data_IF_152850671802
#
_entry.id   IF_152850671802
#
_cell.length_a   1.000
_cell.length_b   1.000
_cell.length_c   1.000
_cell.angle_alpha   90.00
_cell.angle_beta   90.00
_cell.angle_gamma   90.00
#
_symmetry.space_group_name_H-M   'P 1'
#
loop_
_entity.id
_entity.type
_entity.pdbx_description
1 polymer ?
#
# COMPACT_ATOMS: atom_id res chain seq x y z
N UNK A 1 11.22 32.37 -0.94
CA UNK A 1 10.96 31.08 -1.67
C UNK A 1 9.79 30.43 -1.33
N UNK A 2 8.49 29.86 -0.86
CA UNK A 2 7.47 29.48 -0.49
C UNK A 2 7.19 28.45 -1.31
N UNK A 3 7.95 28.16 -2.33
CA UNK A 3 7.30 27.53 -3.45
C UNK A 3 7.68 25.91 -3.34
N UNK A 4 8.62 25.30 -2.50
CA UNK A 4 8.43 23.83 -2.90
C UNK A 4 8.66 23.30 -1.29
N UNK A 5 7.19 23.32 -0.20
CA UNK A 5 7.32 22.21 0.91
C UNK A 5 7.22 21.13 0.39
N UNK A 6 8.15 20.14 0.43
CA UNK A 6 7.50 18.69 -0.02
C UNK A 6 6.90 18.70 1.55
N UNK A 7 5.58 18.31 1.20
CA UNK A 7 4.71 18.10 2.63
C UNK A 7 4.31 16.37 2.42
N UNK A 8 4.18 15.71 3.13
CA UNK A 8 3.80 14.45 3.49
C UNK A 8 2.86 13.87 2.01
N UNK A 9 1.78 15.09 2.24
CA UNK A 9 0.13 14.92 1.18
C UNK A 9 0.90 14.33 -0.01
N UNK A 10 1.82 15.67 -0.24
CA UNK A 10 2.19 16.06 -1.86
C UNK A 10 3.13 14.27 -2.18
N UNK A 11 3.40 13.54 -1.11
CA UNK A 11 4.17 12.18 -1.12
C UNK A 11 2.70 11.04 -1.96
N UNK A 12 1.96 11.37 -0.52
CA UNK A 12 1.35 10.18 -0.45
C UNK A 12 0.21 9.95 -1.67
N UNK A 13 -0.15 11.41 -2.88
CA UNK A 13 -0.14 11.48 -3.93
C UNK A 13 0.36 10.44 -4.69
N UNK A 14 1.76 9.75 -4.69
CA UNK A 14 2.86 9.49 -5.88
C UNK A 14 2.89 8.00 -5.28
N UNK A 15 2.97 7.66 -4.17
CA UNK A 15 3.46 6.64 -3.39
C UNK A 15 2.57 5.83 -2.05
N UNK A 16 2.00 4.65 -1.85
CA UNK A 16 0.99 4.41 -0.57
C UNK A 16 1.61 4.49 0.67
N UNK A 17 0.82 4.57 1.75
CA UNK A 17 1.67 5.05 3.15
C UNK A 17 2.78 4.24 3.80
N UNK A 18 2.57 2.66 3.22
CA UNK A 18 3.46 1.96 4.01
C UNK A 18 5.43 2.05 2.67
N UNK A 19 4.64 2.46 1.43
CA UNK A 19 5.84 2.82 0.37
C UNK A 19 6.60 3.90 1.16
N UNK A 20 5.86 4.69 1.31
CA UNK A 20 6.61 6.75 2.01
C UNK A 20 6.96 6.04 3.54
N UNK A 21 6.76 5.20 3.87
CA UNK A 21 7.66 4.75 5.48
C UNK A 21 9.07 4.22 5.29
N UNK A 22 8.53 3.05 4.40
CA UNK A 22 9.72 2.31 3.60
C UNK A 22 10.81 3.17 3.30
N UNK A 23 10.63 3.97 2.66
CA UNK A 23 11.24 5.24 2.15
C UNK A 23 12.13 5.88 2.97
N UNK A 24 11.34 6.69 3.92
CA UNK A 24 11.87 7.68 4.96
C UNK A 24 12.91 6.61 6.28
N UNK A 25 12.10 5.77 6.33
CA UNK A 25 13.14 4.66 7.34
C UNK A 25 14.26 3.88 6.37
N UNK A 26 14.51 4.01 4.96
CA UNK A 26 15.38 3.07 4.43
C UNK A 26 16.75 3.98 4.41
N UNK A 27 17.17 5.12 5.12
CA UNK A 27 18.12 5.74 5.20
C UNK A 27 18.94 5.60 6.96
N UNK A 28 20.19 5.64 6.98
CA UNK A 28 20.73 5.67 8.46
C UNK A 28 20.32 6.38 8.82
N UNK A 29 19.54 7.24 10.35
CA UNK A 29 18.86 7.66 11.08
C UNK A 29 20.08 9.35 10.85
N UNK A 30 21.42 8.72 10.95
CA UNK A 30 22.41 10.30 10.82
C UNK A 30 22.71 9.95 9.56
N UNK A 31 21.89 10.35 8.72
CA UNK A 31 22.30 10.51 7.46
C UNK A 31 21.46 11.31 6.47
N UNK A 32 21.75 12.48 5.86
CA UNK A 32 20.47 13.29 5.06
C UNK A 32 19.96 11.96 3.56
N UNK A 33 18.76 12.52 3.96
CA UNK A 33 17.73 11.69 2.75
C UNK A 33 17.71 12.89 2.17
N UNK A 34 18.19 12.45 0.95
CA UNK A 34 18.12 13.50 -0.24
C UNK A 34 16.96 13.11 -1.21
N UNK A 35 15.90 13.82 -1.03
CA UNK A 35 14.44 13.99 -1.45
C UNK A 35 14.29 13.84 -3.37
N UNK A 36 14.22 12.64 -4.11
CA UNK A 36 13.74 13.16 -5.79
C UNK A 36 12.45 12.10 -5.68
N UNK A 37 11.76 12.33 -6.93
CA UNK A 37 10.55 11.89 -7.32
C UNK A 37 11.11 10.13 -7.79
N UNK A 38 12.09 10.05 -8.48
CA UNK A 38 12.54 9.10 -8.45
C UNK A 38 13.21 8.15 -7.35
N UNK A 39 13.75 8.52 -6.03
CA UNK A 39 14.22 7.96 -5.05
C UNK A 39 12.74 7.32 -4.64
N UNK A 40 12.15 7.87 -4.35
CA UNK A 40 10.95 7.73 -3.74
C UNK A 40 9.91 6.48 -4.82
N UNK A 41 9.71 6.54 -5.50
CA UNK A 41 9.67 5.94 -6.69
C UNK A 41 10.84 4.10 -6.92
N UNK A 42 11.88 4.41 -6.75
CA UNK A 42 12.72 3.06 -5.98
C UNK A 42 12.39 2.40 -5.41
N UNK A 43 12.52 3.41 -4.02
CA UNK A 43 12.25 2.67 -3.01
C UNK A 43 10.77 2.02 -2.85
N UNK A 44 9.43 2.55 -3.23
CA UNK A 44 8.29 1.65 -3.03
C UNK A 44 8.48 0.45 -4.34
N UNK A 45 9.27 0.75 -5.29
CA UNK A 45 9.31 -0.49 -5.95
C UNK A 45 10.40 -1.85 -4.92
N UNK A 46 11.13 -1.15 -4.51
CA UNK A 46 12.04 -1.95 -3.43
C UNK A 46 10.81 -2.57 -2.34
N UNK A 47 10.04 -2.35 -1.64
CA UNK A 47 8.98 -2.41 -0.90
C UNK A 47 7.71 -3.20 -2.03
N UNK A 48 7.53 -3.11 -2.88
CA UNK A 48 6.34 -3.94 -3.36
C UNK A 48 7.02 -5.20 -3.55
N UNK A 49 8.53 -5.30 -4.28
CA UNK A 49 9.61 -6.66 -3.99
C UNK A 49 9.29 -7.66 -2.84
N UNK A 50 9.29 -6.90 -1.91
CA UNK A 50 9.16 -7.94 -0.53
C UNK A 50 7.84 -8.09 -0.50
N UNK A 51 6.46 -7.21 -0.40
CA UNK A 51 5.29 -7.89 -0.58
C UNK A 51 4.69 -8.50 -1.78
N UNK A 52 5.12 -8.89 -3.06
CA UNK A 52 5.18 -9.59 -3.80
C UNK A 52 5.56 -10.94 -3.74
N UNK A 53 6.74 -10.77 -2.90
CA UNK A 53 6.99 -12.25 -2.63
C UNK A 53 6.39 -12.97 -1.31
N UNK A 54 6.09 -12.31 -0.34
CA UNK A 54 5.12 -12.65 0.96
C UNK A 54 4.13 -12.94 0.04
N UNK A 55 3.27 -12.07 -0.66
CA UNK A 55 1.72 -12.69 -1.01
C UNK A 55 2.04 -14.15 -1.96
N UNK A 56 3.19 -14.39 -2.82
CA UNK A 56 2.92 -15.46 -3.97
C UNK A 56 3.52 -16.29 -2.50
N UNK A 57 4.13 -16.03 -1.57
CA UNK A 57 4.31 -17.30 -0.81
C UNK A 57 3.22 -17.75 0.08
N UNK A 58 2.24 -17.11 0.28
CA UNK A 58 1.18 -17.56 0.56
C UNK A 58 0.70 -16.50 2.22
N UNK A 59 1.36 -15.87 2.58
CA UNK A 59 1.17 -14.52 3.52
C UNK A 59 1.41 -15.51 5.09
N UNK A 60 2.41 -16.45 5.12
CA UNK A 60 2.87 -17.22 6.43
C UNK A 60 2.87 -16.27 7.63
N UNK A 61 2.48 -16.40 8.78
CA UNK A 61 2.59 -15.91 9.96
C UNK A 61 3.90 -15.64 10.39
N UNK A 62 4.39 -14.41 10.78
CA UNK A 62 5.72 -13.91 11.15
C UNK A 62 6.05 -15.51 12.12
N UNK A 63 7.40 -14.86 12.24
CA UNK A 63 7.96 -16.40 12.91
C UNK A 63 9.50 -15.33 13.74
N UNK A 64 10.67 -15.51 13.47
CA UNK A 64 11.68 -14.90 14.05
C UNK A 64 12.41 -13.98 13.20
N UNK A 65 13.60 -13.00 13.26
CA UNK A 65 14.27 -12.64 12.39
C UNK A 65 15.74 -13.51 12.46
N UNK A 66 16.75 -12.99 11.66
CA UNK A 66 18.09 -13.73 11.12
C UNK A 66 19.26 -12.94 12.45
N UNK A 67 19.59 -13.67 12.87
CA UNK A 67 21.22 -13.20 13.27
C UNK A 67 21.51 -11.95 12.63
N UNK A 68 21.56 -11.78 11.33
CA UNK A 68 22.56 -11.18 10.32
C UNK A 68 21.37 -9.76 10.80
N UNK A 69 20.03 -9.92 10.76
CA UNK A 69 18.93 -8.30 11.04
C UNK A 69 19.25 -8.33 12.18
N UNK A 70 19.75 -8.83 13.08
CA UNK A 70 19.82 -8.50 14.34
C UNK A 70 20.93 -7.90 14.54
N UNK A 71 21.72 -8.22 14.20
CA UNK A 71 23.39 -7.84 14.20
C UNK A 71 22.95 -6.02 13.39
N UNK A 72 22.73 -6.23 11.99
CA UNK A 72 22.38 -4.73 11.49
C UNK A 72 21.70 -3.97 12.51
N UNK A 73 21.14 -4.16 12.88
CA UNK A 73 20.51 -3.10 14.21
C UNK A 73 21.06 -2.85 15.75
N UNK A 74 21.95 -3.95 15.76
CA UNK A 74 22.74 -3.82 17.05
C UNK A 74 23.67 -2.81 16.35
N UNK A 75 24.21 -2.75 15.49
CA UNK A 75 25.35 -2.29 14.70
C UNK A 75 24.84 -0.48 14.77
N UNK A 76 24.35 0.23 15.55
CA UNK A 76 23.84 2.18 15.48
C UNK A 76 22.79 2.01 14.73
N UNK A 77 21.81 0.51 14.89
CA UNK A 77 20.53 1.12 14.47
C UNK A 77 20.19 1.02 12.73
N UNK A 78 21.47 0.40 11.95
CA UNK A 78 21.37 -0.02 10.64
C UNK A 78 20.04 -0.10 9.87
N UNK A 79 19.25 0.81 9.60
CA UNK A 79 17.75 0.40 9.09
C UNK A 79 18.11 -0.28 7.46
N UNK A 80 19.81 0.17 6.69
CA UNK A 80 20.17 0.34 5.38
C UNK A 80 20.29 -1.64 5.50
N UNK A 81 21.48 -1.87 6.36
CA UNK A 81 21.75 -3.41 6.60
C UNK A 81 20.58 -4.05 6.60
N UNK A 82 20.11 -3.83 7.40
CA UNK A 82 18.93 -4.67 8.01
C UNK A 82 17.88 -4.80 6.63
N UNK A 83 17.34 -3.72 5.59
CA UNK A 83 16.82 -3.88 4.58
C UNK A 83 17.88 -4.84 3.50
N UNK A 84 18.78 -4.75 3.51
CA UNK A 84 19.71 -5.43 2.41
C UNK A 84 19.54 -6.91 3.04
N UNK A 85 19.34 -7.21 4.53
CA UNK A 85 19.12 -8.81 5.07
C UNK A 85 17.77 -9.19 4.48
N UNK A 86 16.62 -8.13 4.43
CA UNK A 86 15.41 -8.50 3.68
C UNK A 86 15.67 -9.12 2.62
N UNK A 87 16.29 -7.91 1.95
CA UNK A 87 16.23 -8.17 0.35
C UNK A 87 17.04 -9.78 0.28
N UNK A 88 18.32 -9.76 0.54
CA UNK A 88 18.80 -11.54 0.51
C UNK A 88 17.91 -12.09 0.66
N UNK A 89 17.00 -12.49 1.71
CA UNK A 89 16.37 -13.79 2.12
C UNK A 89 15.03 -13.34 0.92
N UNK A 90 14.14 -12.49 0.24
CA UNK A 90 13.43 -12.91 -1.06
C UNK A 90 14.43 -13.01 -2.07
N UNK A 91 15.54 -12.87 -1.84
CA UNK A 91 16.17 -13.56 -3.33
C UNK A 91 16.56 -15.02 -3.13
N UNK A 92 16.51 -15.37 -1.40
CA UNK A 92 16.97 -17.01 -2.11
C UNK A 92 15.56 -17.63 -1.75
N UNK A 93 14.18 -16.80 -1.10
CA UNK A 93 12.97 -17.18 -1.14
C UNK A 93 12.28 -17.60 -2.49
N UNK A 94 12.93 -16.66 -3.29
CA UNK A 94 12.69 -16.65 -4.79
C UNK A 94 12.89 -17.52 -5.66
N UNK A 95 14.16 -18.48 -5.25
CA UNK A 95 15.02 -19.94 -5.51
C UNK A 95 14.57 -21.01 -5.04
N UNK A 96 13.62 -20.73 -3.58
CA UNK A 96 13.34 -22.27 -2.82
C UNK A 96 12.23 -22.77 -3.48
N UNK A 97 12.42 -24.18 -2.86
CA UNK A 97 11.17 -24.93 -3.53
C UNK A 97 10.19 -24.77 -2.70
N UNK A 98 10.41 -24.41 -1.58
CA UNK A 98 9.28 -24.01 -0.20
C UNK A 98 9.81 -22.48 0.27
N UNK A 99 8.51 -21.42 -0.04
CA UNK A 99 8.94 -20.01 0.04
C UNK A 99 8.74 -19.46 1.74
N UNK A 100 7.63 -20.59 2.16
CA UNK A 100 7.16 -20.08 3.11
C UNK A 100 7.90 -19.99 4.76
N UNK A 101 8.85 -20.53 4.90
CA UNK A 101 9.67 -20.55 6.07
C UNK A 101 10.27 -18.44 5.92
N UNK A 102 10.56 -18.81 4.62
CA UNK A 102 11.50 -17.81 4.61
C UNK A 102 10.76 -16.30 4.38
N UNK A 103 9.72 -16.43 3.86
CA UNK A 103 8.27 -15.32 3.97
C UNK A 103 8.01 -14.99 5.45
N UNK A 104 7.69 -16.18 6.13
CA UNK A 104 7.54 -15.54 7.36
C UNK A 104 8.55 -14.77 8.52
N UNK A 105 10.11 -15.35 7.82
CA UNK A 105 10.86 -14.49 8.41
C UNK A 105 11.05 -12.60 7.75
N UNK A 106 11.17 -12.91 6.62
CA UNK A 106 11.05 -11.61 5.99
C UNK A 106 9.61 -10.58 6.57
N UNK A 107 8.59 -11.55 6.98
CA UNK A 107 7.21 -10.62 7.82
C UNK A 107 7.93 -10.52 8.76
N UNK A 108 8.60 -10.87 9.80
CA UNK A 108 8.92 -10.69 11.31
C UNK A 108 9.96 -9.93 10.96
N UNK A 109 10.74 -9.67 10.64
CA UNK A 109 11.46 -8.50 10.22
C UNK A 109 11.17 -7.09 9.89
N UNK A 110 10.37 -7.11 8.62
CA UNK A 110 9.07 -6.03 8.52
C UNK A 110 8.52 -5.53 9.40
N UNK A 111 8.39 -6.65 10.24
CA UNK A 111 7.26 -5.87 11.39
C UNK A 111 8.11 -5.09 12.48
N UNK A 112 9.34 -5.39 12.50
CA UNK A 112 10.66 -4.75 13.51
C UNK A 112 10.57 -3.11 12.82
N UNK A 113 10.58 -2.94 11.92
CA UNK A 113 10.37 -2.01 11.04
C UNK A 113 9.30 -1.10 10.70
N UNK A 114 8.06 -1.73 11.02
CA UNK A 114 6.93 -1.15 10.61
C UNK A 114 6.55 -1.51 9.16
N UNK A 115 7.11 -2.34 8.33
CA UNK A 115 6.31 -2.32 6.97
C UNK A 115 6.02 -3.69 6.77
N UNK A 116 5.60 -4.28 7.65
CA UNK A 116 5.07 -5.90 7.62
C UNK A 116 3.59 -5.89 6.25
N UNK A 117 3.99 -6.92 5.04
CA UNK A 117 2.81 -6.01 4.09
C UNK A 117 1.42 -6.64 4.73
N UNK A 118 1.68 -8.09 5.73
CA UNK A 118 0.15 -8.47 6.96
C UNK A 118 -0.18 -7.11 7.58
N UNK A 119 0.45 -6.27 7.80
CA UNK A 119 -0.05 -5.10 8.46
C UNK A 119 -0.75 -3.97 7.93
N UNK A 120 -1.06 -4.03 7.04
CA UNK A 120 -0.87 -2.88 5.67
C UNK A 120 -2.26 -2.71 5.09
N UNK A 121 -3.16 -2.43 5.15
CA UNK A 121 -3.98 -2.66 3.98
C UNK A 121 -3.27 -2.45 2.57
N UNK A 122 -4.03 -3.97 1.45
CA UNK A 122 -3.20 -3.65 0.26
C UNK A 122 -4.47 -2.70 -0.54
N UNK A 123 -4.41 -2.00 -1.14
CA UNK A 123 -4.81 -0.92 -1.70
C UNK A 123 -5.53 -1.86 -2.97
N UNK A 124 -5.49 -2.51 -3.50
CA UNK A 124 -5.82 -3.05 -4.63
C UNK A 124 -7.42 -4.79 -3.60
N UNK A 125 -7.63 -4.95 -2.43
CA UNK A 125 -8.25 -5.77 -2.59
C UNK A 125 -9.62 -4.78 -1.93
N UNK A 126 -9.59 -3.99 -0.95
CA UNK A 126 -10.66 -3.35 -0.18
C UNK A 126 -10.85 -2.37 -1.42
N UNK A 127 -9.84 -1.61 -2.34
CA UNK A 127 -10.54 -0.98 -3.50
C UNK A 127 -10.99 -1.68 -4.34
N UNK A 128 -10.59 -3.54 -4.61
CA UNK A 128 -11.62 -3.82 -5.98
C UNK A 128 -12.94 -4.25 -5.62
N UNK A 129 -12.62 -4.81 -4.03
CA UNK A 129 -14.47 -5.16 -3.58
C UNK A 129 -15.03 -3.54 -3.52
N UNK A 130 -14.94 -2.40 -3.13
CA UNK A 130 -15.62 -1.20 -3.22
C UNK A 130 -15.98 -0.30 -4.65
N UNK A 131 -15.09 -0.84 -5.47
CA UNK A 131 -15.05 -0.80 -6.94
C UNK A 131 -16.28 -1.31 -7.33
N UNK A 132 -16.53 -2.40 -6.74
CA UNK A 132 -17.29 -3.63 -7.90
C UNK A 132 -18.79 -3.46 -6.74
N UNK A 133 -18.51 -2.89 -5.74
CA UNK A 133 -20.51 -2.33 -4.93
C UNK A 133 -20.60 -0.90 -5.71
N UNK A 134 -19.85 -0.29 -5.86
CA UNK A 134 -20.21 0.90 -5.96
C UNK A 134 -20.39 0.69 -7.79
N UNK A 135 -20.05 0.23 -8.46
CA UNK A 135 -20.41 0.20 -9.55
C UNK A 135 -21.59 -0.51 -9.82
N UNK A 136 -22.14 -1.77 -8.95
CA UNK A 136 -23.22 -2.07 -8.70
C UNK A 136 -24.48 -1.13 -8.85
N UNK A 137 -24.16 0.02 -7.91
CA UNK A 137 -25.01 0.81 -7.06
C UNK A 137 -25.29 1.94 -8.24
N UNK A 138 -24.14 2.26 -8.64
CA UNK A 138 -23.92 3.04 -10.19
C UNK A 138 -25.06 2.90 -11.22
N UNK A 139 -24.64 1.42 -11.31
CA UNK A 139 -25.59 0.67 -12.26
C UNK A 139 -26.94 0.62 -12.60
N UNK A 140 -27.68 0.29 -11.02
CA UNK A 140 -28.50 0.24 -10.68
C UNK A 140 -29.64 1.53 -10.46
N UNK A 141 -28.76 2.80 -10.27
CA UNK A 141 -29.22 3.90 -10.36
C UNK A 141 -29.30 4.62 -11.54
N UNK A 142 -28.34 4.22 -12.92
CA UNK A 142 -28.63 4.88 -14.08
C UNK A 142 -30.16 3.57 -15.04
N UNK A 143 -29.99 2.43 -14.53
CA UNK A 143 -31.54 1.54 -14.71
C UNK A 143 -32.74 2.30 -14.31
N UNK A 144 -32.81 2.62 -12.98
CA UNK A 144 -34.23 3.46 -12.52
C UNK A 144 -33.74 4.58 -13.20
N UNK A 145 -32.96 5.89 -13.55
CA UNK A 145 -33.25 6.68 -14.34
C UNK A 145 -33.60 6.69 -15.58
N UNK A 146 -33.49 5.30 -15.81
CA UNK A 146 -33.73 5.02 -17.48
C UNK A 146 -35.29 4.62 -17.30
N UNK A 147 -36.14 4.23 -16.70
CA UNK A 147 -37.48 3.87 -16.10
C UNK A 147 -37.55 4.84 -15.46
N UNK A 148 -37.35 6.03 -15.79
CA UNK A 148 -38.25 6.90 -14.58
C UNK A 148 -38.48 6.40 -12.89
N UNK A 149 -37.93 5.78 -12.89
CA UNK A 149 -38.03 5.65 -11.52
C UNK A 149 -37.05 6.24 -10.53
N UNK A 150 -37.58 7.63 -10.25
CA UNK A 150 -37.12 8.75 -9.76
C UNK A 150 -36.97 8.30 -7.98
N UNK A 151 -37.69 7.29 -7.03
CA UNK A 151 -37.62 7.22 -5.96
C UNK A 151 -36.12 6.06 -5.98
N UNK A 152 -35.80 5.01 -6.46
CA UNK A 152 -34.92 4.36 -6.35
C UNK A 152 -33.51 5.26 -6.63
N UNK A 153 -33.70 5.73 -7.42
CA UNK A 153 -32.23 6.64 -7.81
C UNK A 153 -32.00 7.45 -6.95
N UNK A 154 -32.87 7.98 -6.61
CA UNK A 154 -32.38 8.98 -5.36
C UNK A 154 -32.32 8.04 -3.62
N UNK A 155 -32.75 6.93 -3.84
CA UNK A 155 -32.58 6.05 -2.70
C UNK A 155 -30.96 5.53 -2.80
N UNK A 156 -30.41 5.38 -4.05
CA UNK A 156 -29.56 4.92 -4.55
C UNK A 156 -28.21 5.86 -3.95
N UNK A 157 -28.61 6.91 -4.68
CA UNK A 157 -27.73 8.49 -4.45
C UNK A 157 -27.49 8.43 -2.83
N UNK A 158 -28.36 8.65 -2.28
CA UNK A 158 -28.18 8.92 -0.83
C UNK A 158 -27.41 8.06 -0.05
N UNK A 159 -27.87 6.29 -0.35
CA UNK A 159 -26.97 5.45 0.03
C UNK A 159 -25.89 5.83 0.13
N UNK A 160 -25.00 6.22 -1.46
CA UNK A 160 -23.61 6.50 -1.44
C UNK A 160 -23.07 7.80 -0.44
N UNK A 161 -23.93 8.41 -0.55
CA UNK A 161 -23.38 9.87 0.20
C UNK A 161 -23.39 9.20 1.48
N UNK A 162 -24.37 8.71 1.79
CA UNK A 162 -24.09 8.47 3.55
C UNK A 162 -23.10 7.02 3.95
N UNK A 163 -22.22 6.62 2.94
CA UNK A 163 -21.66 5.73 3.02
C UNK A 163 -20.12 6.52 2.63
N UNK A 164 -20.25 7.91 2.47
CA UNK A 164 -18.84 8.93 2.24
C UNK A 164 -18.46 8.47 0.71
N UNK A 165 -19.37 8.16 -0.45
CA UNK A 165 -18.93 8.53 -1.81
C UNK A 165 -19.67 9.29 -2.17
N UNK A 166 -18.86 10.30 -3.09
CA UNK A 166 -19.61 11.05 -3.78
C UNK A 166 -19.37 11.02 -5.09
N UNK A 167 -20.46 11.54 -5.93
CA UNK A 167 -21.00 10.78 -7.51
C UNK A 167 -20.81 12.02 -7.96
N UNK A 168 -20.41 11.84 -9.47
CA UNK A 168 -20.34 12.98 -10.13
C UNK A 168 -20.60 12.58 -11.46
N UNK A 169 -21.74 13.03 -12.08
CA UNK A 169 -22.20 12.74 -13.17
C UNK A 169 -21.45 13.36 -14.19
N UNK A 170 -20.63 12.59 -15.18
CA UNK A 170 -19.90 13.36 -16.30
C UNK A 170 -20.61 12.75 -17.86
N UNK A 171 -19.64 13.46 -19.07
CA UNK A 171 -20.01 13.40 -20.39
C UNK A 171 -19.80 11.78 -20.36
N UNK A 172 -18.68 11.53 -19.89
CA UNK A 172 -18.18 10.13 -19.88
C UNK A 172 -18.69 9.20 -19.14
N UNK A 173 -19.58 9.12 -18.25
CA UNK A 173 -20.46 8.26 -17.54
C UNK A 173 -20.19 8.93 -15.78
N UNK A 174 -21.06 8.08 -14.89
CA UNK A 174 -20.65 8.65 -13.81
C UNK A 174 -19.15 8.18 -13.06
N UNK A 175 -18.80 9.46 -12.42
CA UNK A 175 -17.41 9.21 -11.67
C UNK A 175 -17.80 9.17 -10.01
N UNK A 176 -16.88 8.44 -9.71
CA UNK A 176 -16.98 8.66 -8.21
C UNK A 176 -15.96 8.71 -7.21
N UNK A 177 -15.53 9.52 -6.15
CA UNK A 177 -14.76 9.52 -4.85
C UNK A 177 -15.20 9.01 -4.01
N UNK A 178 -14.43 8.49 -3.11
CA UNK A 178 -14.32 8.59 -1.55
C UNK A 178 -14.07 9.92 -0.85
N UNK A 179 -15.47 10.57 0.20
CA UNK A 179 -15.31 11.70 0.52
C UNK A 179 -14.38 11.69 1.96
N UNK A 180 -13.10 12.33 2.00
CA UNK A 180 -12.22 12.51 3.05
C UNK A 180 -13.05 13.37 4.58
#
# INVERSE_FOLDING_TARGET
SLGNVLSIDAMLEQVRPVELRYYLGSAHYRSVLEYSPEALQEAAAGYRRIEEFVKRAGMPEPTTWTDGFAEALNDDFSVPKALAEIHNLVREGNKAKDAAPIAAQVRAMAAVLGVDPGAWPSSSSNSNALNVLVEAELERRATARAEKDWATADEVRDRLTRAGIEVTDTADGPQWQVKE
#
